data_IF_020048160332
#
_entry.id   IF_020048160332
#
_cell.length_a   1.000
_cell.length_b   1.000
_cell.length_c   1.000
_cell.angle_alpha   90.00
_cell.angle_beta   90.00
_cell.angle_gamma   90.00
#
_symmetry.space_group_name_H-M   'P 1'
#
loop_
_entity.id
_entity.type
_entity.pdbx_description
1 polymer ?
#
# COMPACT_ATOMS: atom_id res chain seq x y z
N UNK A 1 16.50 -15.78 8.74
CA UNK A 1 15.19 -15.39 8.11
C UNK A 1 14.56 -13.65 8.57
N UNK A 2 13.05 -13.57 7.64
CA UNK A 2 13.02 -12.84 7.11
C UNK A 2 12.75 -11.97 9.21
N UNK A 3 13.13 -10.23 9.09
CA UNK A 3 12.77 -9.82 10.34
C UNK A 3 11.99 -8.83 9.97
N UNK A 4 11.43 -8.23 9.54
CA UNK A 4 11.10 -7.06 8.85
C UNK A 4 10.27 -6.93 7.48
N UNK A 5 8.69 -7.31 7.42
CA UNK A 5 8.02 -7.16 6.17
C UNK A 5 7.36 -6.20 5.90
N UNK A 6 7.88 -5.63 4.48
CA UNK A 6 6.30 -4.24 4.06
C UNK A 6 5.44 -4.86 3.34
N UNK A 7 4.42 -4.49 3.74
CA UNK A 7 3.15 -4.87 3.35
C UNK A 7 2.13 -3.60 2.55
N UNK A 8 2.28 -3.51 1.35
CA UNK A 8 1.23 -2.88 0.93
C UNK A 8 0.22 -3.06 0.65
N UNK A 9 -0.55 -1.80 1.47
CA UNK A 9 -2.34 -2.35 0.89
C UNK A 9 -3.12 -1.60 0.83
N UNK A 10 -4.19 -1.62 -0.55
CA UNK A 10 -4.92 -0.49 -0.87
C UNK A 10 -6.39 -0.79 -0.02
N UNK A 11 -6.84 -1.20 0.21
CA UNK A 11 -7.95 -1.46 1.38
C UNK A 11 -8.67 -2.73 0.76
N UNK A 12 -8.17 -3.15 -0.58
CA UNK A 12 -9.06 -4.50 -1.39
C UNK A 12 -9.41 -5.51 -0.70
N UNK A 13 -10.71 -6.59 -0.67
CA UNK A 13 -10.70 -7.91 -0.40
C UNK A 13 -9.18 -8.77 -0.29
N UNK A 14 -8.25 -8.37 -1.48
CA UNK A 14 -7.08 -9.40 -2.21
C UNK A 14 -6.00 -8.72 -1.23
N UNK A 15 -6.25 -7.56 -1.08
CA UNK A 15 -4.93 -7.29 -0.31
C UNK A 15 -5.07 -7.27 1.78
N UNK A 16 -6.31 -7.73 1.65
CA UNK A 16 -6.57 -7.68 3.22
C UNK A 16 -6.49 -8.91 2.85
N UNK A 17 -6.56 -10.16 2.66
CA UNK A 17 -5.89 -11.33 2.58
C UNK A 17 -4.81 -11.91 2.67
N UNK A 18 -3.88 -10.67 1.88
CA UNK A 18 -2.18 -10.93 1.89
C UNK A 18 -1.71 -9.89 3.01
N UNK A 19 -2.36 -9.31 3.62
CA UNK A 19 -2.10 -8.71 5.12
C UNK A 19 -2.75 -9.66 6.03
N UNK A 20 -3.71 -10.40 6.27
CA UNK A 20 -3.70 -11.49 7.30
C UNK A 20 -2.56 -12.14 6.67
N UNK A 21 -2.20 -13.34 5.64
CA UNK A 21 -0.94 -13.58 5.34
C UNK A 21 0.06 -13.51 5.56
N UNK A 22 0.48 -12.23 5.77
CA UNK A 22 1.62 -11.37 6.24
C UNK A 22 1.72 -11.11 7.90
N UNK A 23 0.71 -11.33 8.38
CA UNK A 23 0.59 -10.87 9.87
C UNK A 23 0.76 -12.50 10.21
N UNK A 24 0.47 -13.50 9.63
CA UNK A 24 0.84 -14.80 10.29
C UNK A 24 1.82 -15.21 10.33
N UNK A 25 2.46 -15.33 9.03
CA UNK A 25 4.05 -15.05 8.67
C UNK A 25 5.05 -14.00 9.88
N UNK A 26 4.84 -13.48 10.09
CA UNK A 26 5.47 -12.16 10.95
C UNK A 26 5.70 -12.90 12.28
N UNK A 27 3.95 -13.49 12.79
CA UNK A 27 4.01 -14.26 14.17
C UNK A 27 4.87 -15.33 13.91
N UNK A 28 4.72 -16.10 12.95
CA UNK A 28 5.52 -17.43 12.79
C UNK A 28 7.06 -16.93 13.12
N UNK A 29 7.71 -16.06 12.52
CA UNK A 29 9.30 -15.94 12.04
C UNK A 29 9.61 -14.88 13.60
N UNK A 30 8.81 -14.52 14.41
CA UNK A 30 9.52 -12.87 15.48
C UNK A 30 9.67 -11.92 14.67
N UNK A 31 9.06 -11.83 13.46
CA UNK A 31 9.39 -10.34 12.46
C UNK A 31 8.17 -9.28 12.66
N UNK A 32 8.48 -8.26 12.72
CA UNK A 32 7.86 -6.62 12.39
C UNK A 32 7.19 -6.61 10.80
N UNK A 33 5.85 -5.92 11.24
CA UNK A 33 5.89 -5.26 9.75
C UNK A 33 5.82 -3.59 9.81
N UNK A 34 5.77 -3.16 8.57
CA UNK A 34 5.66 -1.85 7.97
C UNK A 34 4.32 -2.14 7.15
N UNK A 35 2.95 -1.96 7.36
CA UNK A 35 1.72 -1.53 6.89
C UNK A 35 2.30 -0.29 5.62
N UNK A 36 2.08 -0.07 4.58
CA UNK A 36 2.25 0.72 3.71
C UNK A 36 0.85 0.99 2.71
N UNK A 37 0.32 1.83 2.60
CA UNK A 37 -0.80 3.20 1.56
C UNK A 37 0.36 3.91 0.73
N UNK A 38 0.27 3.46 -0.76
CA UNK A 38 0.32 4.38 -1.49
C UNK A 38 -0.74 5.35 -1.91
N UNK A 39 -0.59 6.50 -1.78
CA UNK A 39 -1.88 7.22 -2.21
C UNK A 39 -1.88 7.97 -3.81
N UNK A 40 -2.61 8.20 -4.46
CA UNK A 40 -2.37 8.61 -5.88
C UNK A 40 -2.59 10.44 -5.51
N UNK A 41 -1.80 11.15 -6.30
CA UNK A 41 -1.73 12.39 -6.33
C UNK A 41 -3.44 12.80 -7.04
N UNK A 42 -3.65 13.82 -6.55
CA UNK A 42 -4.84 14.69 -7.52
C UNK A 42 -5.31 14.47 -8.91
N UNK A 43 -5.95 13.96 -9.32
CA UNK A 43 -6.00 13.82 -11.01
C UNK A 43 -5.96 15.00 -11.76
N UNK A 44 -5.08 15.21 -12.77
CA UNK A 44 -4.49 16.83 -13.27
C UNK A 44 -5.89 16.99 -14.68
N UNK A 45 -6.64 15.52 -14.80
CA UNK A 45 -7.40 15.57 -15.97
C UNK A 45 -8.81 16.52 -14.87
N UNK A 46 -9.27 17.51 -15.71
CA UNK A 46 -10.57 18.71 -15.37
C UNK A 46 -9.73 19.57 -14.49
N UNK A 47 -8.47 19.94 -14.24
CA UNK A 47 -7.57 21.25 -13.70
C UNK A 47 -8.19 22.34 -14.77
N UNK A 48 -8.19 22.35 -15.53
CA UNK A 48 -8.22 23.58 -16.32
C UNK A 48 -9.71 23.86 -16.14
N UNK A 49 -10.74 23.16 -16.36
CA UNK A 49 -11.79 23.43 -15.84
C UNK A 49 -12.14 23.90 -14.36
N UNK A 50 -11.64 23.33 -13.72
CA UNK A 50 -11.68 23.79 -12.12
C UNK A 50 -11.20 25.41 -11.86
N UNK A 51 -9.66 24.96 -12.63
CA UNK A 51 -8.90 26.74 -12.38
C UNK A 51 -10.04 27.89 -13.22
N UNK A 52 -10.47 27.56 -14.36
CA UNK A 52 -11.45 28.53 -14.82
C UNK A 52 -12.60 29.01 -13.94
N UNK A 53 -13.12 28.27 -12.73
CA UNK A 53 -14.20 27.99 -12.50
C UNK A 53 -13.56 28.94 -10.40
N UNK A 54 -12.27 28.68 -10.24
CA UNK A 54 -12.24 29.47 -9.03
C UNK A 54 -12.62 28.16 -8.02
N UNK A 55 -12.25 27.38 -8.11
CA UNK A 55 -13.10 26.37 -7.02
C UNK A 55 -11.67 24.94 -7.23
N UNK A 56 -11.19 25.29 -7.98
CA UNK A 56 -9.78 24.41 -8.28
C UNK A 56 -8.77 24.05 -6.98
N UNK A 57 -8.62 24.97 -5.91
CA UNK A 57 -7.98 24.43 -4.79
C UNK A 57 -8.63 23.98 -3.70
N UNK A 58 -10.41 24.89 -3.48
CA UNK A 58 -11.21 23.88 -2.57
C UNK A 58 -10.88 22.04 -2.86
N UNK A 59 -11.16 22.21 -4.42
CA UNK A 59 -11.54 20.53 -5.09
C UNK A 59 -9.94 20.04 -4.57
N UNK A 60 -9.03 20.36 -4.75
CA UNK A 60 -7.50 20.05 -3.88
C UNK A 60 -7.61 19.21 -2.72
N UNK A 61 -8.09 20.66 -1.74
CA UNK A 61 -8.26 20.40 -0.51
C UNK A 61 -8.80 19.02 0.12
N UNK A 62 -10.42 19.26 -0.46
CA UNK A 62 -10.43 17.63 0.06
C UNK A 62 -10.77 16.62 -0.81
N UNK A 63 -9.91 16.54 -2.06
CA UNK A 63 -9.71 15.45 -2.24
C UNK A 63 -8.11 14.17 -1.48
N UNK A 64 -7.22 16.19 -1.26
CA UNK A 64 -5.83 15.46 0.08
C UNK A 64 -6.83 15.27 1.49
N UNK A 65 -7.58 15.78 2.00
CA UNK A 65 -8.29 15.32 3.16
C UNK A 65 -8.95 14.00 3.29
N UNK A 66 -9.65 13.71 2.23
CA UNK A 66 -10.06 12.55 1.76
C UNK A 66 -9.55 10.80 1.64
N UNK A 67 -8.23 11.64 0.85
CA UNK A 67 -7.29 10.27 0.33
C UNK A 67 -6.44 10.08 1.41
N UNK A 68 -5.86 10.80 2.46
CA UNK A 68 -5.84 10.28 3.71
C UNK A 68 -6.43 10.18 4.87
N UNK A 69 -7.35 10.52 5.27
CA UNK A 69 -8.59 9.75 5.61
C UNK A 69 -8.91 8.57 5.39
N UNK A 70 -9.00 8.30 4.27
CA UNK A 70 -9.19 6.47 3.60
C UNK A 70 -7.75 5.68 4.23
N UNK A 71 -6.40 6.35 3.80
CA UNK A 71 -4.81 6.01 4.13
C UNK A 71 -5.38 6.04 5.95
N UNK A 72 -4.86 6.24 5.96
CA UNK A 72 -5.59 6.27 7.75
C UNK A 72 -6.63 4.78 8.76
N UNK A 73 -7.88 5.02 7.93
CA UNK A 73 -8.53 4.09 8.00
C UNK A 73 -8.08 2.88 7.85
N UNK A 74 -7.29 2.65 6.44
CA UNK A 74 -7.42 1.30 6.03
C UNK A 74 -5.96 0.80 6.90
N UNK A 75 -5.42 2.15 6.78
CA UNK A 75 -3.76 1.54 7.69
C UNK A 75 -3.99 0.50 9.56
N UNK A 76 -4.72 1.76 9.98
CA UNK A 76 -5.73 1.45 11.43
C UNK A 76 -5.97 -0.06 11.43
N UNK A 77 -7.02 -0.36 10.71
CA UNK A 77 -7.63 -1.74 10.21
C UNK A 77 -6.54 -2.54 10.32
N UNK A 78 -5.33 -2.35 9.63
CA UNK A 78 -3.78 -3.34 9.76
C UNK A 78 -3.48 -3.40 10.79
N UNK A 79 -2.52 -2.08 11.50
CA UNK A 79 -2.60 -2.27 12.75
C UNK A 79 -3.31 -2.89 14.01
N UNK A 80 -4.73 -2.30 14.16
CA UNK A 80 -5.42 -3.54 14.79
C UNK A 80 -5.46 -5.10 14.25
N UNK A 81 -5.23 -5.41 13.77
CA UNK A 81 -5.42 -6.79 13.14
C UNK A 81 -3.94 -7.49 13.35
N UNK A 82 -2.79 -6.45 13.70
CA UNK A 82 -1.38 -7.12 13.80
C UNK A 82 -1.00 -7.19 15.15
N UNK A 83 -1.57 -5.79 15.82
CA UNK A 83 -1.96 -5.69 17.21
C UNK A 83 -2.48 -6.98 18.20
N UNK A 84 -3.31 -7.50 17.79
CA UNK A 84 -4.55 -8.74 17.99
C UNK A 84 -3.78 -9.97 18.06
N UNK A 85 -3.23 -10.08 16.60
CA UNK A 85 -2.22 -10.95 16.65
C UNK A 85 -0.41 -10.97 17.37
N UNK A 86 -0.12 -10.09 18.12
CA UNK A 86 1.27 -9.68 19.05
C UNK A 86 2.28 -9.71 18.00
N UNK A 87 2.05 -8.95 17.52
CA UNK A 87 2.92 -8.75 15.69
C UNK A 87 3.30 -6.93 16.12
N UNK A 88 4.35 -6.84 16.22
CA UNK A 88 4.70 -5.21 15.59
C UNK A 88 4.31 -4.61 14.60
N UNK A 89 3.72 -3.57 14.53
CA UNK A 89 3.35 -3.18 13.14
C UNK A 89 3.26 -1.51 13.28
N UNK A 90 3.90 -1.04 12.33
CA UNK A 90 4.10 0.29 11.81
C UNK A 90 3.41 0.51 11.03
N UNK A 91 3.13 1.92 10.73
CA UNK A 91 2.15 2.26 9.15
C UNK A 91 2.58 3.41 8.65
N UNK A 92 2.78 3.49 7.23
CA UNK A 92 2.49 4.78 6.94
C UNK A 92 2.66 4.98 5.43
N UNK A 93 2.32 6.32 4.99
CA UNK A 93 1.54 6.34 3.50
C UNK A 93 2.34 7.42 2.83
N UNK A 94 2.61 7.70 1.51
CA UNK A 94 3.12 8.47 1.07
C UNK A 94 2.17 8.54 -0.28
N UNK A 95 1.87 9.88 -0.67
CA UNK A 95 1.44 10.26 -2.39
C UNK A 95 2.76 10.09 -3.52
N UNK A 96 2.61 9.00 -4.30
CA UNK A 96 2.98 9.16 -5.50
C UNK A 96 2.17 8.91 -6.73
N UNK A 97 2.65 9.24 -8.21
CA UNK A 97 2.63 9.07 -9.37
C UNK A 97 2.66 7.28 -9.38
N UNK A 98 3.70 6.56 -8.67
CA UNK A 98 4.24 5.59 -8.86
C UNK A 98 3.78 4.42 -7.88
N UNK A 99 2.88 3.68 -7.42
CA UNK A 99 2.72 3.17 -6.14
C UNK A 99 3.92 2.00 -6.34
N UNK A 100 4.41 1.39 -7.27
CA UNK A 100 5.40 0.43 -7.27
C UNK A 100 6.79 1.16 -6.95
N UNK A 101 7.23 2.26 -7.37
CA UNK A 101 8.15 3.19 -7.04
C UNK A 101 8.54 3.55 -5.15
N UNK A 102 6.55 3.63 -5.24
CA UNK A 102 6.70 4.23 -3.34
C UNK A 102 7.21 3.36 -2.30
N UNK A 103 6.42 2.06 -3.24
CA UNK A 103 6.27 0.37 -2.08
C UNK A 103 7.77 0.37 -2.27
N UNK A 104 8.85 0.21 -2.53
CA UNK A 104 9.95 -0.69 -2.91
C UNK A 104 10.99 0.94 -2.26
N UNK A 105 10.76 1.79 -2.46
CA UNK A 105 11.13 3.18 -1.75
C UNK A 105 11.26 2.87 -0.29
N UNK A 106 9.57 2.79 0.42
CA UNK A 106 9.62 2.63 1.70
C UNK A 106 10.40 1.20 1.98
N UNK A 107 10.49 -0.03 1.59
CA UNK A 107 11.05 -1.07 1.61
C UNK A 107 12.38 -1.08 1.92
N UNK A 108 13.12 -0.33 1.22
CA UNK A 108 14.28 0.43 1.11
C UNK A 108 14.97 1.04 2.56
N UNK A 109 14.18 2.10 2.15
CA UNK A 109 14.33 3.10 3.33
C UNK A 109 13.96 2.60 5.16
N UNK A 110 13.09 1.46 5.64
CA UNK A 110 12.96 0.86 6.19
C UNK A 110 13.82 -0.09 6.82
N UNK A 111 14.68 -0.57 5.41
CA UNK A 111 15.72 -1.71 5.68
C UNK A 111 14.49 -3.21 5.75
N UNK A 112 13.60 -3.24 5.25
CA UNK A 112 12.47 -4.68 5.04
C UNK A 112 13.09 -5.88 4.27
N UNK A 113 13.15 -6.68 5.06
CA UNK A 113 13.64 -8.31 4.04
C UNK A 113 12.63 -9.09 3.25
N UNK A 114 11.77 -8.47 3.14
CA UNK A 114 10.64 -9.04 2.39
C UNK A 114 9.45 -8.07 1.84
N UNK A 115 8.90 -8.07 1.11
CA UNK A 115 7.60 -7.73 0.45
C UNK A 115 6.44 -8.57 0.43
N UNK A 116 5.63 -8.82 0.56
CA UNK A 116 4.33 -9.54 0.77
C UNK A 116 3.20 -8.66 0.27
N UNK A 117 2.82 -8.40 -0.57
CA UNK A 117 1.71 -7.69 -1.81
C UNK A 117 0.39 -8.78 -2.21
N UNK A 118 -0.79 -8.23 -2.49
CA UNK A 118 -1.38 -8.78 -3.35
C UNK A 118 -1.44 -8.82 -4.41
N UNK A 119 -2.12 -9.46 -5.22
CA UNK A 119 -1.38 -9.76 -6.95
C UNK A 119 -2.28 -8.78 -7.85
N UNK A 120 -2.91 -7.97 -6.86
CA UNK A 120 -4.00 -7.10 -7.86
C UNK A 120 -4.19 -6.05 -6.78
N UNK A 121 -4.54 -4.93 -7.21
CA UNK A 121 -5.73 -4.13 -5.86
C UNK A 121 -6.87 -3.56 -6.82
N UNK A 122 -7.73 -2.79 -6.17
CA UNK A 122 -9.12 -2.47 -6.33
C UNK A 122 -9.37 -2.22 -8.12
N UNK A 123 -8.42 -1.79 -8.65
CA UNK A 123 -8.55 -1.85 -10.34
C UNK A 123 -8.28 -3.34 -11.22
N UNK A 124 -7.65 -3.82 -10.38
CA UNK A 124 -7.47 -5.19 -10.77
C UNK A 124 -8.48 -5.88 -11.78
N UNK A 125 -8.37 -6.44 -12.72
CA UNK A 125 -9.66 -7.27 -13.38
C UNK A 125 -9.37 -8.78 -12.89
N UNK A 126 -10.50 -9.12 -12.27
CA UNK A 126 -10.52 -10.57 -11.96
C UNK A 126 -10.06 -11.72 -12.68
N UNK A 127 -8.99 -12.24 -12.73
CA UNK A 127 -8.57 -13.14 -13.57
C UNK A 127 -7.05 -13.50 -13.54
N UNK A 128 -6.10 -15.08 -14.64
CA UNK A 128 -4.85 -14.88 -14.21
C UNK A 128 -3.55 -13.92 -14.61
N UNK A 129 -4.01 -12.60 -14.40
CA UNK A 129 -2.84 -11.47 -14.89
C UNK A 129 -2.78 -11.20 -13.37
N UNK A 130 -1.17 -10.55 -13.59
CA UNK A 130 -0.74 -9.82 -12.34
C UNK A 130 -1.15 -8.83 -12.65
N UNK A 131 -1.41 -7.67 -11.50
CA UNK A 131 -1.61 -5.99 -11.62
C UNK A 131 -0.14 -5.68 -12.26
N UNK A 132 -0.79 -4.33 -12.78
CA UNK A 132 0.92 -4.08 -13.03
C UNK A 132 1.83 -3.31 -12.15
N UNK A 133 0.69 -3.07 -10.81
CA UNK A 133 2.13 -2.01 -10.52
C UNK A 133 2.53 -3.52 -9.22
N UNK A 134 2.16 -4.79 -9.35
CA UNK A 134 2.64 -6.12 -8.71
C UNK A 134 3.77 -6.51 -9.18
N UNK A 135 3.43 -6.45 -11.12
CA UNK A 135 4.74 -6.61 -11.92
C UNK A 135 6.01 -5.98 -11.85
N UNK A 136 5.09 -4.56 -11.55
CA UNK A 136 6.57 -3.36 -11.47
C UNK A 136 7.51 -3.72 -10.18
N UNK A 137 6.92 -4.11 -9.17
CA UNK A 137 7.37 -4.11 -7.59
C UNK A 137 8.15 -5.34 -8.12
N UNK A 138 8.02 -6.74 -8.63
CA UNK A 138 8.38 -8.02 -8.91
C UNK A 138 9.91 -7.56 -9.67
N UNK A 139 9.48 -7.23 -11.07
CA UNK A 139 10.69 -7.05 -11.56
C UNK A 139 11.98 -5.56 -11.00
N UNK A 140 11.68 -4.95 -10.27
CA UNK A 140 12.61 -3.62 -9.94
C UNK A 140 12.78 -4.16 -8.44
N UNK A 141 12.38 -4.55 -7.82
CA UNK A 141 12.58 -4.91 -6.07
C UNK A 141 14.19 -5.95 -6.17
N UNK A 142 14.89 -5.41 -5.66
CA UNK A 142 15.68 -6.18 -5.11
C UNK A 142 15.73 -6.72 -3.81
N UNK A 143 14.38 -6.45 -3.33
CA UNK A 143 14.04 -7.08 -2.03
C UNK A 143 12.84 -8.56 -2.45
N UNK A 144 13.10 -9.81 -2.01
CA UNK A 144 12.06 -10.90 -2.46
C UNK A 144 10.80 -10.25 -1.83
N UNK A 145 9.92 -10.74 -2.76
CA UNK A 145 8.34 -10.52 -2.78
C UNK A 145 7.53 -11.63 -3.23
N UNK A 146 6.68 -11.57 -1.76
CA UNK A 146 5.85 -12.79 -1.62
C UNK A 146 4.53 -12.14 -2.69
N UNK A 147 4.18 -12.59 -3.60
CA UNK A 147 2.48 -12.24 -4.23
C UNK A 147 1.51 -12.95 -3.54
N UNK A 148 0.52 -12.68 -3.00
CA UNK A 148 -0.60 -13.78 -2.49
C UNK A 148 -1.75 -13.27 -3.51
N UNK A 149 -2.40 -14.34 -3.76
CA UNK A 149 -3.29 -14.61 -4.56
C UNK A 149 -4.78 -15.08 -4.14
#
# INVERSE_FOLDING_TARGET
MYKHILVPTDGSVLSDKAVAAAIQLAQLLGARITAFHAVEPYPLQGAYAAEASGVAELQREIFAERSEEYAKRVLDAVRAAATAANVPCATDYATSRSASQAIIGKALKENCDLIIMASHGRRGLEGFLLGSETQKVLTHSSIPVLVYR
#
